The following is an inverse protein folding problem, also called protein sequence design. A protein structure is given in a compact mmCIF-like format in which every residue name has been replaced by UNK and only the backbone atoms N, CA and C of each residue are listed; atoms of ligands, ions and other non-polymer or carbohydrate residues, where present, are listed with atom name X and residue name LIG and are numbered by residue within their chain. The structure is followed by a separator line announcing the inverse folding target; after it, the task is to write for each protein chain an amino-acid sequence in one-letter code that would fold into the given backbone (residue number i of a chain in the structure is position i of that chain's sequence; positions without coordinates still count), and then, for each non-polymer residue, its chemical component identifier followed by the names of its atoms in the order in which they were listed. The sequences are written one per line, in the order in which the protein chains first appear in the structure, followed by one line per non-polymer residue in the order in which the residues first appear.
data_IF_647020683368
#
_entry.id   IF_647020683368
#
_cell.length_a   1.000
_cell.length_b   1.000
_cell.length_c   1.000
_cell.angle_alpha   90.00
_cell.angle_beta   90.00
_cell.angle_gamma   90.00
#
_symmetry.space_group_name_H-M   'P 1'
#
loop_
_entity.id
_entity.type
_entity.pdbx_description
1 polymer ?
#
# COMPACT_ATOMS: atom_id res chain seq x y z
N UNK A 1 -15.35 -67.50 29.87
CA UNK A 1 -15.46 -65.77 29.72
C UNK A 1 -14.31 -64.77 29.74
N UNK A 2 -13.43 -65.67 28.35
CA UNK A 2 -11.78 -65.46 28.06
C UNK A 2 -11.85 -64.73 26.80
N UNK A 3 -12.49 -64.88 25.76
CA UNK A 3 -12.46 -63.92 24.34
C UNK A 3 -13.06 -62.67 24.46
N UNK A 4 -13.16 -61.51 25.44
CA UNK A 4 -13.96 -60.12 24.93
C UNK A 4 -12.08 -59.37 25.54
N UNK A 5 -10.81 -59.99 25.54
CA UNK A 5 -9.89 -58.82 25.97
C UNK A 5 -9.16 -58.32 24.87
N UNK A 6 -9.62 -58.84 24.23
CA UNK A 6 -8.55 -58.21 22.46
C UNK A 6 -9.52 -57.45 21.65
N UNK A 7 -10.47 -57.11 21.64
CA UNK A 7 -11.21 -56.31 21.24
C UNK A 7 -11.15 -54.73 21.90
N UNK A 8 -10.87 -54.83 22.98
CA UNK A 8 -10.78 -53.55 24.01
C UNK A 8 -9.88 -53.08 23.78
N UNK A 9 -8.67 -53.74 23.64
CA UNK A 9 -7.27 -53.10 22.77
C UNK A 9 -7.31 -52.57 21.22
N UNK A 10 -7.91 -53.36 20.36
CA UNK A 10 -8.35 -52.75 19.20
C UNK A 10 -9.05 -51.47 18.89
N UNK A 11 -9.90 -51.28 20.05
CA UNK A 11 -10.84 -50.37 20.02
C UNK A 11 -10.01 -48.83 20.64
N UNK A 12 -9.47 -49.27 21.82
CA UNK A 12 -8.62 -48.32 22.53
C UNK A 12 -7.39 -47.88 20.99
N UNK A 13 -7.17 -48.54 20.49
CA UNK A 13 -5.63 -48.27 19.40
C UNK A 13 -6.52 -47.52 18.29
N UNK A 14 -7.35 -47.81 18.47
CA UNK A 14 -8.69 -46.59 16.88
C UNK A 14 -8.56 -45.89 17.13
N UNK A 15 -9.67 -45.34 19.08
CA UNK A 15 -9.48 -43.75 19.77
C UNK A 15 -8.48 -43.60 19.42
N UNK A 16 -7.37 -43.94 19.81
CA UNK A 16 -6.15 -43.22 20.12
C UNK A 16 -5.27 -42.83 18.85
N UNK A 17 -5.53 -43.23 17.49
CA UNK A 17 -5.13 -42.89 16.36
C UNK A 17 -6.19 -41.74 15.89
N UNK A 18 -6.97 -41.67 15.73
CA UNK A 18 -8.35 -40.58 15.60
C UNK A 18 -8.22 -39.50 16.27
N UNK A 19 -7.48 -39.84 17.84
CA UNK A 19 -7.34 -38.39 18.44
C UNK A 19 -6.04 -37.65 17.79
N UNK A 20 -5.00 -38.40 17.75
CA UNK A 20 -4.06 -37.89 16.95
C UNK A 20 -4.19 -37.49 16.06
N UNK A 21 -4.50 -37.85 15.13
CA UNK A 21 -5.33 -37.17 13.56
C UNK A 21 -5.80 -35.62 13.48
N UNK A 22 -7.00 -35.59 14.79
CA UNK A 22 -7.46 -34.27 14.95
C UNK A 22 -6.59 -33.62 15.61
N UNK A 23 -5.57 -34.38 16.67
CA UNK A 23 -4.68 -33.29 17.10
C UNK A 23 -3.60 -32.15 16.23
N UNK A 24 -3.20 -33.72 15.29
CA UNK A 24 -2.64 -32.85 14.44
C UNK A 24 -2.51 -32.33 13.57
N UNK A 25 -3.99 -32.28 13.27
CA UNK A 25 -4.77 -31.42 12.37
C UNK A 25 -4.81 -30.16 12.67
N UNK A 26 -5.44 -30.06 13.98
CA UNK A 26 -5.40 -28.34 14.92
C UNK A 26 -4.05 -27.69 14.99
N UNK A 27 -3.26 -28.43 15.36
CA UNK A 27 -2.04 -27.85 15.21
C UNK A 27 -1.15 -27.21 14.15
N UNK A 28 -1.42 -28.13 13.01
CA UNK A 28 -1.35 -27.61 11.98
C UNK A 28 -1.85 -25.90 10.84
N UNK A 29 -3.06 -26.40 11.70
CA UNK A 29 -4.20 -25.10 11.29
C UNK A 29 -3.57 -23.75 11.83
N UNK A 30 -3.48 -24.10 13.41
CA UNK A 30 -3.39 -23.04 14.32
C UNK A 30 -1.70 -22.37 13.85
N UNK A 31 -0.98 -23.01 14.25
CA UNK A 31 0.62 -22.65 13.24
C UNK A 31 0.24 -21.90 11.96
N UNK A 32 -0.11 -22.42 10.97
CA UNK A 32 -0.56 -21.60 9.88
C UNK A 32 -0.87 -20.10 10.31
N UNK A 33 -2.50 -20.30 10.73
CA UNK A 33 -3.27 -19.14 10.93
C UNK A 33 -2.46 -18.11 11.93
N UNK A 34 -1.34 -18.28 12.93
CA UNK A 34 -0.43 -17.60 13.63
C UNK A 34 0.59 -16.80 12.64
N UNK A 35 1.18 -17.85 11.60
CA UNK A 35 1.86 -16.93 10.72
C UNK A 35 1.55 -16.03 9.56
N UNK A 36 -0.29 -16.38 9.71
CA UNK A 36 -0.90 -15.53 8.32
C UNK A 36 -0.94 -14.13 9.33
N UNK A 37 -1.33 -14.46 10.18
CA UNK A 37 -1.62 -13.17 11.56
C UNK A 37 -0.66 -12.44 11.93
N UNK A 38 0.76 -12.79 11.83
CA UNK A 38 2.28 -12.36 12.06
C UNK A 38 2.14 -11.31 10.42
N UNK A 39 2.15 -12.29 9.70
CA UNK A 39 2.57 -11.59 8.43
C UNK A 39 1.26 -10.39 7.92
N UNK A 40 0.57 -10.31 8.60
CA UNK A 40 -0.77 -9.53 8.48
C UNK A 40 -0.50 -8.53 9.25
N UNK A 41 -0.19 -8.66 10.20
CA UNK A 41 0.67 -7.49 11.79
C UNK A 41 1.95 -6.76 10.86
N UNK A 42 2.73 -7.06 9.73
CA UNK A 42 3.74 -6.15 9.33
C UNK A 42 3.14 -5.49 8.26
N UNK A 43 2.41 -6.23 7.73
CA UNK A 43 1.78 -5.64 6.80
C UNK A 43 0.55 -4.03 7.09
N UNK A 44 0.37 -4.23 8.35
CA UNK A 44 -0.39 -3.21 8.79
C UNK A 44 0.24 -2.37 9.41
N UNK A 45 1.39 -2.65 9.76
CA UNK A 45 2.72 -1.21 10.34
C UNK A 45 2.90 -0.99 9.08
N UNK A 46 3.59 -1.60 8.08
CA UNK A 46 4.48 -0.62 6.87
C UNK A 46 3.11 -0.31 6.26
N UNK A 47 1.92 -0.38 6.22
CA UNK A 47 0.59 0.46 5.85
C UNK A 47 1.20 1.83 6.94
N UNK A 48 0.99 1.60 7.85
CA UNK A 48 0.60 2.86 8.69
C UNK A 48 2.11 3.79 8.35
N UNK A 49 3.24 2.98 8.40
CA UNK A 49 4.46 3.90 7.91
C UNK A 49 4.64 4.51 6.85
N UNK A 50 3.73 4.03 5.32
CA UNK A 50 3.62 4.38 4.15
C UNK A 50 2.80 5.44 4.06
N UNK A 51 1.29 5.25 4.79
CA UNK A 51 0.68 6.62 4.97
C UNK A 51 0.93 7.44 5.77
N UNK A 52 1.67 7.25 6.44
CA UNK A 52 2.58 8.81 7.71
C UNK A 52 3.68 9.14 6.50
N UNK A 53 4.09 8.64 6.18
CA UNK A 53 5.65 9.10 4.86
C UNK A 53 4.78 9.39 3.69
N UNK A 54 3.50 9.33 3.22
CA UNK A 54 3.02 10.09 2.57
C UNK A 54 2.49 11.11 2.59
N UNK A 55 1.30 11.37 4.21
CA UNK A 55 1.31 12.59 4.86
C UNK A 55 1.83 13.27 4.87
N UNK A 56 3.51 13.31 5.47
CA UNK A 56 4.93 14.12 5.82
C UNK A 56 5.17 14.83 4.26
N UNK A 57 5.27 14.00 3.13
CA UNK A 57 5.50 13.94 2.17
C UNK A 57 4.18 15.24 1.71
N UNK A 58 3.29 15.56 1.51
CA UNK A 58 2.25 15.97 0.91
C UNK A 58 2.38 17.62 2.26
N UNK A 59 2.58 17.34 3.50
CA UNK A 59 2.81 18.24 4.62
C UNK A 59 4.07 19.47 3.80
N UNK A 60 5.08 18.44 3.47
CA UNK A 60 6.56 18.93 3.23
C UNK A 60 6.36 20.36 1.79
N UNK A 61 5.42 19.41 0.99
CA UNK A 61 5.46 19.82 -0.36
C UNK A 61 4.34 21.14 -0.90
N UNK A 62 3.46 21.46 0.41
CA UNK A 62 2.09 22.27 -0.08
C UNK A 62 2.80 23.45 -0.37
N UNK A 63 1.59 23.70 -1.27
CA UNK A 63 1.86 25.24 -1.72
C UNK A 63 2.47 25.56 -3.10
N UNK A 64 3.54 26.24 -3.28
CA UNK A 64 4.16 26.61 -4.16
C UNK A 64 5.20 25.37 -4.75
N UNK A 65 5.75 24.43 -4.03
CA UNK A 65 6.58 23.44 -3.81
C UNK A 65 6.09 22.47 -5.08
N UNK A 66 4.67 21.96 -4.74
CA UNK A 66 3.67 21.11 -5.45
C UNK A 66 3.25 21.84 -7.04
N UNK A 67 3.09 23.66 -7.03
CA UNK A 67 2.62 24.07 -7.67
C UNK A 67 4.34 24.48 -8.70
N UNK A 68 5.12 24.47 -8.58
CA UNK A 68 6.20 24.29 -9.21
C UNK A 68 7.23 22.52 -9.71
N UNK A 69 6.33 21.71 -9.46
CA UNK A 69 7.08 20.34 -9.52
C UNK A 69 7.12 20.09 -11.05
N UNK A 70 7.96 20.43 -11.90
CA UNK A 70 8.18 19.33 -12.78
C UNK A 70 8.80 18.62 -13.54
N UNK A 71 9.50 17.66 -12.40
CA UNK A 71 10.10 16.68 -12.27
C UNK A 71 9.84 15.52 -11.43
N UNK A 72 10.20 14.31 -11.59
CA UNK A 72 9.89 13.26 -10.70
C UNK A 72 11.32 13.33 -9.25
N UNK A 73 10.28 13.96 -8.18
CA UNK A 73 11.46 14.40 -6.71
C UNK A 73 11.14 12.85 -5.76
N UNK A 74 11.96 12.22 -5.65
CA UNK A 74 12.21 11.11 -4.67
C UNK A 74 12.44 12.04 -3.04
N UNK A 75 12.02 11.47 -1.73
CA UNK A 75 12.07 11.62 -0.48
C UNK A 75 12.35 10.47 -0.06
N UNK A 76 12.54 10.31 1.21
CA UNK A 76 12.10 9.45 2.40
C UNK A 76 11.47 9.72 3.32
N UNK A 77 10.74 9.72 4.08
CA UNK A 77 10.19 10.47 5.32
C UNK A 77 9.71 9.45 5.81
N UNK A 78 9.60 9.06 7.39
CA UNK A 78 8.94 8.09 8.07
C UNK A 78 9.35 7.06 8.42
N UNK A 79 10.73 6.62 7.22
CA UNK A 79 11.17 5.05 6.78
C UNK A 79 10.46 4.62 5.06
N UNK A 80 9.20 5.24 5.00
CA UNK A 80 9.23 5.38 3.40
C UNK A 80 9.58 5.91 2.72
N UNK A 81 9.81 5.32 1.36
CA UNK A 81 10.38 6.21 0.42
C UNK A 81 9.01 6.73 -0.68
N UNK A 82 9.05 7.63 -0.63
CA UNK A 82 7.94 8.79 -0.98
C UNK A 82 8.97 9.24 -2.72
N UNK A 83 7.61 9.06 -3.75
CA UNK A 83 8.02 9.58 -4.61
C UNK A 83 6.98 10.32 -5.76
N UNK A 84 7.38 11.37 -5.84
CA UNK A 84 6.24 12.67 -6.54
C UNK A 84 6.21 13.10 -7.93
N UNK A 85 5.44 12.67 -8.44
CA UNK A 85 5.26 12.76 -9.98
C UNK A 85 4.32 13.38 -10.93
N UNK A 86 5.20 14.42 -11.21
CA UNK A 86 3.86 15.43 -11.80
C UNK A 86 2.85 14.97 -12.71
N UNK A 87 1.60 15.02 -12.77
CA UNK A 87 1.00 14.74 -14.29
C UNK A 87 -0.07 15.91 -14.59
N UNK A 88 -0.49 15.82 -16.04
CA UNK A 88 -0.52 14.47 -16.60
C UNK A 88 0.74 14.04 -17.23
N UNK A 89 0.73 13.02 -18.12
CA UNK A 89 2.19 12.63 -19.21
C UNK A 89 1.82 13.27 -20.32
N UNK A 90 3.05 13.05 -21.24
CA UNK A 90 2.42 13.81 -22.36
C UNK A 90 3.62 12.58 -23.20
N UNK A 91 3.76 13.13 -24.49
CA UNK A 91 4.18 12.33 -25.32
C UNK A 91 4.94 12.73 -26.17
N UNK A 92 5.93 12.56 -26.15
CA UNK A 92 7.23 13.31 -26.94
C UNK A 92 6.90 13.03 -28.70
N UNK A 93 8.41 14.11 -29.15
CA UNK A 93 7.67 13.89 -30.77
C UNK A 93 8.64 12.44 -31.30
N UNK A 94 9.71 11.92 -30.10
CA UNK A 94 9.99 10.65 -30.90
C UNK A 94 8.76 9.13 -30.55
N UNK A 95 8.08 9.72 -29.61
CA UNK A 95 6.46 8.60 -29.33
C UNK A 95 7.07 8.18 -28.04
N UNK A 96 7.96 8.78 -27.15
CA UNK A 96 8.08 8.20 -25.71
C UNK A 96 6.97 9.20 -24.56
N UNK A 97 6.57 8.65 -23.68
CA UNK A 97 5.99 8.97 -22.50
C UNK A 97 7.19 9.83 -21.60
N UNK A 98 6.82 11.11 -21.45
CA UNK A 98 7.02 11.88 -20.72
C UNK A 98 6.49 13.00 -19.67
N UNK A 99 7.14 13.43 -18.60
CA UNK A 99 6.69 14.51 -17.55
C UNK A 99 5.89 15.57 -18.59
N UNK A 100 4.54 15.64 -18.56
CA UNK A 100 4.09 17.12 -19.22
C UNK A 100 3.38 17.74 -17.97
N UNK A 101 4.26 18.17 -17.19
CA UNK A 101 3.62 18.99 -15.63
C UNK A 101 3.17 20.55 -16.12
N UNK A 102 1.47 20.25 -16.38
CA UNK A 102 0.92 21.09 -16.96
C UNK A 102 0.52 21.67 -16.01
N UNK A 103 -0.84 22.93 -16.45
CA UNK A 103 -1.42 23.38 -15.49
C UNK A 103 -3.14 22.53 -16.33
N UNK A 104 -3.38 22.19 -15.91
CA UNK A 104 -5.18 21.39 -16.37
C UNK A 104 -6.11 21.77 -15.43
N UNK A 105 -7.84 21.76 -16.18
CA UNK A 105 -8.60 21.73 -15.39
C UNK A 105 -9.00 21.49 -14.10
N UNK A 106 -8.63 22.17 -13.42
CA UNK A 106 -9.14 21.78 -11.98
C UNK A 106 -10.33 20.65 -11.73
N UNK A 107 -10.61 19.91 -10.94
CA UNK A 107 -12.13 19.20 -10.59
C UNK A 107 -12.93 20.14 -10.29
N UNK A 108 -14.05 19.61 -10.30
CA UNK A 108 -15.57 20.53 -9.83
C UNK A 108 -14.80 21.28 -8.52
N UNK A 109 -15.15 22.35 -8.39
CA UNK A 109 -14.86 23.48 -7.11
C UNK A 109 -16.71 24.06 -6.66
N UNK A 110 -16.71 24.41 -5.96
CA UNK A 110 -18.18 24.96 -5.64
C UNK A 110 -18.42 26.56 -5.54
N UNK A 111 -16.90 27.06 -5.70
CA UNK A 111 -17.10 28.19 -6.34
C UNK A 111 -16.62 28.46 -8.21
N UNK A 112 -17.27 28.89 -8.24
CA UNK A 112 -17.22 29.42 -9.98
C UNK A 112 -16.52 30.60 -10.03
N UNK A 113 -14.93 29.95 -11.04
CA UNK A 113 -14.58 31.17 -11.50
C UNK A 113 -14.56 31.78 -12.73
N UNK A 114 -15.15 33.04 -12.72
CA UNK A 114 -15.33 33.67 -14.33
C UNK A 114 -13.84 34.37 -14.75
N UNK A 115 -13.59 33.27 -15.89
CA UNK A 115 -12.78 33.53 -17.14
C UNK A 115 -11.42 32.37 -16.50
N UNK A 116 -11.52 31.03 -16.02
CA UNK A 116 -10.66 30.18 -16.50
C UNK A 116 -9.11 30.43 -15.53
N UNK A 117 -9.20 31.60 -15.07
CA UNK A 117 -8.16 32.32 -14.38
C UNK A 117 -7.40 31.16 -13.22
N UNK A 118 -8.08 30.30 -12.92
CA UNK A 118 -7.49 29.02 -11.68
C UNK A 118 -7.54 27.47 -12.29
N UNK A 119 -6.66 27.44 -12.61
CA UNK A 119 -6.11 25.85 -13.04
C UNK A 119 -5.69 25.35 -11.93
N UNK A 120 -5.51 23.68 -11.88
CA UNK A 120 -4.98 22.74 -10.97
C UNK A 120 -3.65 21.91 -11.79
N UNK A 121 -2.34 22.18 -10.76
CA UNK A 121 -1.10 20.78 -11.13
C UNK A 121 -1.55 19.49 -10.54
N UNK A 122 -1.31 18.67 -10.93
CA UNK A 122 -1.65 17.44 -10.26
C UNK A 122 -0.32 17.01 -9.90
N UNK A 123 -0.28 15.99 -8.75
CA UNK A 123 0.79 15.15 -8.58
C UNK A 123 0.30 14.36 -7.99
N UNK A 124 0.89 13.24 -8.84
CA UNK A 124 0.36 11.45 -8.07
C UNK A 124 1.75 11.65 -7.00
N UNK A 125 1.44 11.30 -6.03
CA UNK A 125 2.62 11.18 -4.86
C UNK A 125 2.10 9.28 -4.49
N UNK A 126 3.60 9.12 -4.60
CA UNK A 126 3.44 7.37 -4.11
C UNK A 126 4.66 6.75 -3.03
N UNK A 127 4.00 6.45 -1.82
CA UNK A 127 4.67 6.03 -0.72
C UNK A 127 4.77 4.78 -0.39
N UNK A 128 5.68 3.85 -0.40
CA UNK A 128 6.31 2.73 -1.18
C UNK A 128 7.02 2.29 0.66
N UNK A 129 6.43 1.32 1.22
CA UNK A 129 7.34 0.64 2.43
C UNK A 129 7.24 -0.70 2.51
N UNK A 130 8.53 -1.07 2.87
CA UNK A 130 8.99 -2.59 2.54
C UNK A 130 8.67 -3.16 4.06
N UNK A 131 8.26 -4.27 4.32
CA UNK A 131 7.83 -5.54 5.05
C UNK A 131 7.91 -6.90 4.82
N UNK A 132 7.70 -7.57 5.95
CA UNK A 132 8.25 -9.13 5.68
C UNK A 132 9.74 -8.99 6.12
N UNK A 133 9.84 -10.29 6.21
CA UNK A 133 11.46 -11.16 6.46
C UNK A 133 12.15 -10.63 5.01
N UNK A 134 13.22 -10.14 5.75
CA UNK A 134 14.55 -9.41 4.81
C UNK A 134 13.75 -8.44 3.59
N UNK A 135 12.54 -7.97 3.88
CA UNK A 135 12.11 -6.77 2.93
C UNK A 135 11.35 -7.31 1.50
N UNK A 136 10.85 -9.08 1.79
CA UNK A 136 10.56 -9.61 0.82
C UNK A 136 9.24 -8.49 -0.48
N UNK A 137 8.14 -8.09 1.11
CA UNK A 137 7.15 -7.74 0.91
C UNK A 137 7.69 -6.08 0.57
N UNK A 138 6.33 -5.75 -0.20
CA UNK A 138 6.60 -4.24 -1.00
C UNK A 138 4.84 -3.80 -0.79
N UNK A 139 5.16 -2.86 -0.03
CA UNK A 139 3.41 -1.84 -0.01
C UNK A 139 3.95 -0.75 -0.34
N UNK A 140 2.88 -0.28 -1.77
CA UNK A 140 2.83 1.04 -1.83
C UNK A 140 1.80 1.96 -1.77
N UNK A 141 1.26 3.05 -1.45
CA UNK A 141 0.01 4.00 -1.26
C UNK A 141 0.34 4.63 -1.93
N UNK A 142 -0.81 5.14 -2.80
CA UNK A 142 -0.32 5.89 -3.89
C UNK A 142 -1.87 6.99 -3.86
N UNK A 143 -1.27 8.10 -3.58
CA UNK A 143 -2.38 9.69 -3.58
C UNK A 143 -2.64 10.70 -4.60
N UNK A 144 -3.62 11.04 -5.02
CA UNK A 144 -3.35 11.93 -6.59
C UNK A 144 -3.51 13.83 -5.60
N UNK A 145 -2.72 14.47 -5.38
CA UNK A 145 -2.87 15.41 -5.07
C UNK A 145 -3.25 16.51 -5.91
N UNK A 146 -3.96 17.79 -6.23
CA UNK A 146 -4.36 18.78 -6.96
C UNK A 146 -3.90 20.03 -5.86
N UNK A 147 -3.14 21.29 -6.78
CA UNK A 147 -2.73 22.08 -6.20
C UNK A 147 -3.34 23.21 -7.20
N UNK A 148 -4.28 23.96 -6.34
CA UNK A 148 -4.75 25.32 -7.73
C UNK A 148 -3.46 26.29 -7.53
N UNK A 149 -3.32 26.75 -9.09
CA UNK A 149 -2.67 27.91 -9.35
C UNK A 149 -3.09 28.85 -10.18
N UNK A 150 -2.40 29.83 -10.35
CA UNK A 150 -3.03 30.98 -11.28
C UNK A 150 -2.56 30.46 -13.04
N UNK A 151 -3.10 30.32 -14.07
CA UNK A 151 -2.93 29.84 -15.62
C UNK A 151 -1.80 30.52 -15.86
N UNK A 152 -0.47 29.82 -16.44
CA UNK A 152 0.44 30.47 -16.80
C UNK A 152 1.45 31.22 -15.71
N UNK A 153 1.44 31.15 -14.57
CA UNK A 153 2.37 31.38 -13.34
C UNK A 153 3.48 30.27 -13.95
#
# INVERSE_FOLDING_TARGET
MRKQKGIVLFFALIVLLLMTIIGVALAVNSTQSMRMSGAGSERIEAKSIADGGLEAAIAANRGPSLATLTNVTTGTEFGAKQTLTPIPFEVDAGGNVVIGAKDVGCQRSTRPNSGNIISCRRVEISSTANFGRDNLGQLTVVAGVEQEVLTGS
#
